data_IF_197250768152
#
_entry.id   IF_197250768152
#
_cell.length_a   1.000
_cell.length_b   1.000
_cell.length_c   1.000
_cell.angle_alpha   90.00
_cell.angle_beta   90.00
_cell.angle_gamma   90.00
#
_symmetry.space_group_name_H-M   'P 1'
#
loop_
_entity.id
_entity.type
_entity.pdbx_description
1 polymer ?
#
# COMPACT_ATOMS: atom_id res chain seq x y z
N UNK A 1 4.59 1.09 -8.67
CA UNK A 1 5.72 1.17 -7.51
C UNK A 1 5.20 1.96 -6.14
N UNK A 2 5.42 3.47 -6.23
CA UNK A 2 4.89 4.18 -4.82
C UNK A 2 3.78 4.04 -4.49
N UNK A 3 2.68 3.74 -5.64
CA UNK A 3 1.18 3.96 -4.88
C UNK A 3 0.71 2.89 -4.69
N UNK A 4 1.33 1.31 -4.68
CA UNK A 4 1.15 0.47 -4.32
C UNK A 4 1.81 0.13 -3.26
N UNK A 5 3.11 0.67 -2.33
CA UNK A 5 3.58 0.98 -1.33
C UNK A 5 2.66 1.66 -0.16
N UNK A 6 2.05 3.11 -1.06
CA UNK A 6 1.32 3.54 0.23
C UNK A 6 -0.14 3.22 0.35
N UNK A 7 -0.87 2.44 -0.42
CA UNK A 7 -1.54 1.27 -0.38
C UNK A 7 -1.67 0.33 1.22
N UNK A 8 -0.20 -0.22 0.77
CA UNK A 8 0.12 -1.05 1.96
C UNK A 8 0.33 -0.29 2.99
N UNK A 9 1.50 0.03 3.54
CA UNK A 9 1.71 0.98 4.59
C UNK A 9 -0.05 1.67 5.39
N UNK A 10 -0.59 1.36 4.33
CA UNK A 10 -2.00 2.45 5.06
C UNK A 10 -2.79 1.30 6.24
N UNK A 11 -2.49 -0.22 5.94
CA UNK A 11 -3.19 -0.85 6.77
C UNK A 11 -1.80 -2.16 7.02
N UNK A 12 -1.78 -1.75 8.79
CA UNK A 12 -0.98 -2.90 9.02
C UNK A 12 -1.75 -4.15 9.38
N UNK A 13 -2.91 -4.36 9.87
CA UNK A 13 -3.50 -5.63 9.92
C UNK A 13 -4.77 -5.58 8.99
N UNK A 14 -5.29 -4.96 9.38
CA UNK A 14 -6.70 -5.11 8.32
C UNK A 14 -6.57 -5.09 6.78
N UNK A 15 -7.29 -6.19 6.45
CA UNK A 15 -7.78 -6.21 5.00
C UNK A 15 -7.80 -5.08 4.14
N UNK A 16 -7.34 -4.66 3.19
CA UNK A 16 -7.29 -3.32 2.80
C UNK A 16 -9.46 -3.40 1.88
N UNK A 17 -9.73 -4.91 1.91
CA UNK A 17 -10.85 -4.77 1.17
C UNK A 17 -12.08 -4.80 2.22
N UNK A 18 -11.76 -4.93 3.41
CA UNK A 18 -12.77 -4.92 4.61
C UNK A 18 -12.63 -3.54 5.24
N UNK A 19 -11.47 -2.77 5.21
CA UNK A 19 -11.28 -1.01 5.72
C UNK A 19 -12.05 -0.23 4.65
N UNK A 20 -11.97 -0.88 3.22
CA UNK A 20 -12.00 0.36 2.35
C UNK A 20 -11.19 1.36 2.06
N UNK A 21 -11.18 2.37 0.98
CA UNK A 21 -10.34 3.53 0.46
C UNK A 21 -11.48 4.74 1.17
N UNK A 22 -11.73 4.86 2.27
CA UNK A 22 -12.56 6.08 2.68
C UNK A 22 -11.55 7.34 3.03
N UNK A 23 -10.66 6.94 2.66
CA UNK A 23 -9.46 8.39 3.08
C UNK A 23 -9.35 9.47 1.96
N UNK A 24 -9.93 10.29 1.73
CA UNK A 24 -10.18 11.12 0.44
C UNK A 24 -9.15 11.74 0.75
N UNK A 25 -7.78 11.89 0.96
CA UNK A 25 -6.98 12.65 1.25
C UNK A 25 -5.74 12.27 0.85
N UNK A 26 -5.85 10.66 1.07
CA UNK A 26 -4.98 9.89 0.22
C UNK A 26 -4.86 9.06 -1.34
N UNK A 27 -6.61 9.67 -1.58
CA UNK A 27 -6.91 9.59 -2.94
C UNK A 27 -6.14 10.71 -3.78
N UNK A 28 -7.09 11.94 -3.10
CA UNK A 28 -6.14 13.58 -3.46
C UNK A 28 -4.71 13.47 -4.08
N UNK A 29 -4.22 12.68 -2.30
CA UNK A 29 -2.38 12.90 -2.90
C UNK A 29 -1.58 12.20 -4.12
N UNK A 30 -2.49 11.06 -4.39
CA UNK A 30 -1.98 10.01 -5.46
C UNK A 30 -2.15 10.21 -6.92
N UNK A 31 -3.36 11.37 -6.81
CA UNK A 31 -4.04 11.97 -8.23
C UNK A 31 -3.00 13.36 -8.09
N UNK A 32 -2.78 13.80 -7.06
CA UNK A 32 -1.96 14.83 -7.25
C UNK A 32 -0.16 14.50 -8.11
N UNK A 33 0.33 13.44 -7.61
CA UNK A 33 1.12 13.10 -7.59
C UNK A 33 1.37 12.56 -8.99
N UNK A 34 0.13 11.67 -9.39
CA UNK A 34 0.10 11.47 -10.94
C UNK A 34 0.04 12.67 -11.95
N UNK A 35 -0.54 13.47 -11.48
CA UNK A 35 -1.06 15.01 -12.20
C UNK A 35 0.38 15.71 -12.67
N UNK A 36 1.44 15.66 -11.45
CA UNK A 36 3.35 16.34 -11.57
C UNK A 36 3.74 15.32 -11.95
N UNK A 37 3.45 14.07 -12.48
CA UNK A 37 4.29 13.46 -13.27
C UNK A 37 4.04 13.06 -14.92
N UNK A 38 2.94 14.15 -15.11
CA UNK A 38 2.63 13.88 -16.16
C UNK A 38 2.81 15.16 -16.73
N UNK A 39 2.88 16.08 -15.65
CA UNK A 39 3.40 17.39 -16.49
C UNK A 39 4.86 17.31 -16.38
N UNK A 40 5.59 16.94 -15.70
CA UNK A 40 7.55 16.58 -15.80
C UNK A 40 7.74 15.80 -16.94
N UNK A 41 6.75 14.31 -17.55
CA UNK A 41 6.52 14.32 -18.72
C UNK A 41 6.55 14.57 -20.07
N UNK A 42 5.54 15.42 -20.20
CA UNK A 42 4.83 15.65 -21.06
C UNK A 42 4.96 17.46 -21.60
N UNK A 43 5.46 18.11 -20.66
CA UNK A 43 5.68 19.25 -20.28
C UNK A 43 7.24 19.96 -20.65
N UNK A 44 7.07 20.34 -22.15
CA UNK A 44 8.22 20.70 -22.82
C UNK A 44 9.48 21.75 -21.91
N UNK A 45 8.80 23.07 -21.06
CA UNK A 45 9.10 23.85 -19.87
C UNK A 45 9.67 22.90 -18.91
N UNK A 46 9.76 22.08 -18.39
CA UNK A 46 10.36 21.13 -17.46
C UNK A 46 11.01 20.28 -17.73
N UNK A 47 10.80 19.44 -19.41
CA UNK A 47 12.02 18.72 -19.59
C UNK A 47 13.06 19.40 -19.90
N UNK A 48 13.48 20.72 -20.19
CA UNK A 48 14.35 21.69 -20.32
C UNK A 48 15.09 21.07 -19.03
N UNK A 49 13.98 21.98 -17.90
CA UNK A 49 15.20 22.47 -16.63
C UNK A 49 15.55 20.92 -16.10
N UNK A 50 14.84 20.12 -16.11
CA UNK A 50 15.28 18.73 -15.72
C UNK A 50 16.08 17.42 -16.08
N UNK A 51 16.23 17.93 -17.97
CA UNK A 51 16.78 17.03 -19.03
C UNK A 51 16.03 15.63 -18.70
N UNK A 52 15.27 15.52 -18.51
CA UNK A 52 13.96 14.40 -18.54
C UNK A 52 14.20 14.08 -20.35
N UNK A 53 13.23 13.02 -20.50
CA UNK A 53 13.20 12.41 -21.81
C UNK A 53 11.76 12.10 -22.36
N UNK A 54 10.97 12.57 -23.34
CA UNK A 54 9.69 11.67 -22.91
C UNK A 54 9.36 10.73 -23.38
N UNK A 55 8.69 10.19 -22.41
CA UNK A 55 8.22 8.77 -22.09
C UNK A 55 7.73 8.31 -23.17
N UNK A 56 7.40 7.28 -23.50
CA UNK A 56 6.63 6.46 -24.12
C UNK A 56 5.75 5.49 -23.23
N UNK A 57 4.44 5.81 -23.66
CA UNK A 57 3.50 5.49 -22.60
C UNK A 57 3.93 3.41 -22.46
N UNK A 58 4.28 2.82 -23.22
CA UNK A 58 4.82 1.09 -23.05
C UNK A 58 5.79 0.85 -22.16
N UNK A 59 6.30 1.72 -21.41
CA UNK A 59 7.45 2.62 -20.45
C UNK A 59 6.72 2.33 -19.14
N UNK A 60 5.41 2.48 -18.99
CA UNK A 60 4.87 2.47 -17.82
C UNK A 60 4.35 1.19 -17.66
N UNK A 61 3.72 -0.25 -18.67
CA UNK A 61 3.51 -1.26 -18.76
C UNK A 61 4.13 -2.13 -17.13
N UNK A 62 5.99 -2.03 -17.49
CA UNK A 62 6.74 -3.17 -16.58
C UNK A 62 6.51 -2.53 -14.96
N UNK A 63 5.79 -1.47 -14.45
CA UNK A 63 6.38 -1.26 -13.20
C UNK A 63 4.53 -1.65 -12.91
N UNK A 64 3.67 -2.20 -13.48
CA UNK A 64 2.44 -2.78 -13.15
C UNK A 64 2.59 -3.86 -12.56
N UNK A 65 3.10 -5.06 -12.97
CA UNK A 65 2.85 -6.40 -12.64
C UNK A 65 3.89 -6.56 -11.40
N UNK A 66 4.67 -6.00 -11.10
CA UNK A 66 5.48 -5.63 -9.70
C UNK A 66 4.81 -5.04 -8.59
N UNK A 67 4.15 -3.75 -9.21
CA UNK A 67 2.97 -3.58 -7.71
C UNK A 67 1.63 -4.14 -7.77
N UNK A 68 1.15 -5.03 -8.39
CA UNK A 68 0.38 -6.29 -8.24
C UNK A 68 0.94 -7.42 -7.56
N UNK A 69 2.12 -7.40 -8.00
CA UNK A 69 2.72 -8.86 -6.67
C UNK A 69 2.91 -8.19 -5.47
N UNK A 70 3.70 -6.76 -5.14
CA UNK A 70 3.83 -6.63 -3.96
C UNK A 70 2.13 -6.33 -3.25
N UNK A 71 1.51 -6.19 -4.12
CA UNK A 71 -0.09 -6.01 -3.15
C UNK A 71 -0.50 -7.36 -2.94
N UNK A 72 -0.60 -8.37 -3.64
CA UNK A 72 -0.71 -10.00 -3.45
C UNK A 72 0.26 -10.20 -2.37
N UNK A 73 1.04 -10.50 -2.17
CA UNK A 73 1.98 -10.84 -0.96
C UNK A 73 2.01 -9.83 0.30
N UNK A 74 1.29 -8.59 0.14
CA UNK A 74 1.41 -7.86 1.38
C UNK A 74 -0.27 -8.19 2.32
N UNK A 75 -1.34 -8.53 0.83
CA UNK A 75 -2.86 -9.27 1.66
C UNK A 75 -2.20 -10.58 2.39
N UNK A 76 -1.49 -11.69 1.20
CA UNK A 76 -1.02 -12.85 1.86
C UNK A 76 -0.43 -12.55 3.01
N UNK A 77 0.29 -11.73 3.94
CA UNK A 77 1.03 -11.62 4.62
C UNK A 77 -0.04 -11.47 6.23
N UNK A 78 -0.95 -10.00 5.59
CA UNK A 78 -1.86 -9.68 6.53
C UNK A 78 -3.28 -10.95 6.78
N UNK A 79 -3.31 -11.79 5.47
CA UNK A 79 -3.68 -12.77 5.82
C UNK A 79 -3.34 -14.03 7.16
N UNK A 80 -2.17 -14.04 7.08
CA UNK A 80 -1.45 -15.09 7.58
C UNK A 80 -1.89 -14.74 9.01
N UNK A 81 -1.31 -13.48 9.03
CA UNK A 81 -1.30 -12.99 10.51
C UNK A 81 -2.86 -12.86 11.10
N UNK A 82 -4.03 -12.93 10.83
CA UNK A 82 -4.83 -12.42 11.24
C UNK A 82 -5.08 -14.29 11.95
N UNK A 83 -4.80 -15.18 10.63
CA UNK A 83 -5.42 -16.67 10.91
C UNK A 83 -4.77 -17.22 12.27
N UNK A 84 -3.62 -16.73 12.16
CA UNK A 84 -2.47 -17.03 13.19
C UNK A 84 -2.71 -16.06 15.03
N UNK A 85 -3.74 -14.63 14.95
CA UNK A 85 -3.25 -13.85 15.83
C UNK A 85 -5.05 -14.70 16.78
N UNK A 86 -4.75 -14.96 17.72
CA UNK A 86 -5.62 -15.47 18.74
C UNK A 86 -6.29 -15.09 19.29
N UNK A 87 -7.55 -14.48 19.50
CA UNK A 87 -7.98 -13.44 20.43
C UNK A 87 -9.00 -13.76 21.64
N UNK A 88 -8.32 -14.18 22.62
CA UNK A 88 -9.61 -14.44 23.65
C UNK A 88 -9.93 -13.82 24.45
N UNK A 89 -11.09 -13.83 24.67
CA UNK A 89 -11.86 -13.35 25.67
C UNK A 89 -11.82 -13.50 26.81
N UNK A 90 -11.51 -12.89 27.49
CA UNK A 90 -11.17 -13.26 29.09
C UNK A 90 -12.29 -13.56 29.80
N UNK A 91 -12.75 -14.12 30.44
CA UNK A 91 -14.37 -14.39 30.91
C UNK A 91 -14.55 -13.64 32.35
N UNK A 92 -13.65 -12.99 32.82
CA UNK A 92 -14.04 -12.37 33.99
C UNK A 92 -13.87 -11.02 33.85
N UNK A 93 -13.44 -10.40 33.33
CA UNK A 93 -13.11 -9.02 32.84
C UNK A 93 -13.62 -8.35 31.72
N UNK A 94 -14.32 -9.23 30.88
CA UNK A 94 -14.83 -9.23 29.13
C UNK A 94 -13.82 -7.79 28.58
N UNK A 95 -12.40 -8.29 28.85
CA UNK A 95 -11.37 -7.68 28.21
C UNK A 95 -10.83 -8.28 27.08
N UNK A 96 -10.63 -7.93 25.60
CA UNK A 96 -10.13 -8.52 24.44
C UNK A 96 -8.90 -8.62 24.67
N UNK A 97 -7.90 -10.12 24.89
CA UNK A 97 -6.45 -9.99 24.97
C UNK A 97 -6.42 -10.50 24.21
N UNK A 98 -5.12 -9.94 22.85
CA UNK A 98 -4.53 -10.73 21.98
C UNK A 98 -3.62 -11.48 22.25
N UNK A 99 -3.68 -12.74 21.93
CA UNK A 99 -1.89 -13.30 22.12
C UNK A 99 -1.61 -12.98 20.50
N UNK A 100 -0.33 -12.46 20.50
CA UNK A 100 0.74 -12.35 19.01
C UNK A 100 1.20 -13.39 18.97
N UNK A 101 0.41 -14.32 17.58
CA UNK A 101 1.12 -15.56 17.08
C UNK A 101 3.21 -15.33 16.75
N UNK A 102 3.52 -16.36 16.44
CA UNK A 102 5.27 -16.77 16.10
C UNK A 102 5.26 -15.37 14.76
N UNK A 103 4.24 -15.21 13.61
CA UNK A 103 4.70 -14.81 12.40
C UNK A 103 4.46 -12.91 12.95
N UNK A 104 3.30 -12.80 14.28
CA UNK A 104 3.11 -11.47 14.92
C UNK A 104 4.52 -10.63 15.77
N UNK A 105 5.12 -11.63 15.91
CA UNK A 105 6.61 -11.33 16.84
C UNK A 105 7.60 -11.08 15.99
N UNK A 106 7.63 -11.77 15.17
CA UNK A 106 8.76 -11.53 14.19
C UNK A 106 8.43 -10.98 12.79
N UNK A 107 7.62 -10.41 12.42
CA UNK A 107 7.27 -9.54 11.28
C UNK A 107 6.21 -8.20 11.76
N UNK A 108 6.31 -7.97 12.92
CA UNK A 108 6.08 -6.55 13.32
C UNK A 108 7.01 -5.45 13.64
N UNK A 109 6.93 -4.74 12.18
CA UNK A 109 7.88 -3.78 12.39
C UNK A 109 7.23 -2.55 12.00
#
# INVERSE_FOLDING_TARGET
>A
MQWSNILICKTRLLSIRTQGLRNQVLMFGLGFEFLICALICYSSGFQSVFKTQTIRLSHWFPAMPFAMFLFVYDEMRKYILRSTSITTVDPQTGKYVRIPGWVERNSYY
#
